data_IF_906271964441
#
_entry.id   IF_906271964441
#
_cell.length_a   1.000
_cell.length_b   1.000
_cell.length_c   1.000
_cell.angle_alpha   90.00
_cell.angle_beta   90.00
_cell.angle_gamma   90.00
#
_symmetry.space_group_name_H-M   'P 1'
#
loop_
_entity.id
_entity.type
_entity.pdbx_description
1 polymer ?
#
# COMPACT_ATOMS: atom_id res chain seq x y z
N UNK A 1 0.96 15.59 14.17
CA UNK A 1 1.57 14.51 14.40
C UNK A 1 1.38 13.51 12.95
N UNK A 2 1.90 12.98 12.17
CA UNK A 2 2.21 12.18 11.51
C UNK A 2 0.52 11.86 10.93
N UNK A 3 0.15 12.11 9.93
CA UNK A 3 -1.11 11.84 9.70
C UNK A 3 -0.92 10.63 8.71
N UNK A 4 -2.52 10.14 8.18
CA UNK A 4 -2.68 9.00 7.29
C UNK A 4 -1.86 9.65 5.93
N UNK A 5 -2.36 10.73 5.60
CA UNK A 5 -1.98 11.17 4.31
C UNK A 5 0.29 11.21 4.34
N UNK A 6 0.84 11.37 5.14
CA UNK A 6 2.13 11.48 5.68
C UNK A 6 2.55 9.74 5.61
N UNK A 7 1.75 8.75 6.04
CA UNK A 7 2.21 7.48 5.92
C UNK A 7 1.50 6.63 5.14
N UNK A 8 0.50 7.04 4.01
CA UNK A 8 0.18 6.36 2.61
C UNK A 8 1.83 7.32 1.72
N UNK A 9 2.02 8.25 1.84
CA UNK A 9 3.12 9.06 1.27
C UNK A 9 4.27 8.41 1.15
N UNK A 10 4.32 7.74 2.39
CA UNK A 10 5.66 6.60 2.76
C UNK A 10 5.52 5.54 2.31
N UNK A 11 4.52 4.96 2.42
CA UNK A 11 4.02 3.48 1.99
C UNK A 11 4.33 3.63 0.10
N UNK A 12 3.65 4.67 -0.45
CA UNK A 12 4.41 4.53 -1.55
C UNK A 12 5.62 5.01 -2.44
N UNK A 13 6.58 5.77 -1.23
CA UNK A 13 7.71 6.18 -1.45
C UNK A 13 8.78 4.43 -1.65
N UNK A 14 8.18 3.17 -0.89
CA UNK A 14 8.69 1.73 -0.87
C UNK A 14 7.94 1.14 -1.32
N UNK A 15 6.33 1.23 -2.26
CA UNK A 15 5.70 0.42 -2.53
C UNK A 15 5.07 1.28 -4.00
N UNK A 16 5.77 1.72 -4.56
CA UNK A 16 5.11 2.59 -6.01
C UNK A 16 3.95 1.97 -6.62
N UNK A 17 2.89 2.43 -6.76
CA UNK A 17 1.54 2.14 -6.91
C UNK A 17 1.79 1.60 -8.55
N UNK A 18 2.74 2.52 -9.19
CA UNK A 18 2.51 2.03 -10.46
C UNK A 18 3.39 0.65 -10.40
N UNK A 19 3.97 -0.02 -9.72
CA UNK A 19 4.16 -1.23 -9.45
C UNK A 19 3.01 -2.10 -9.29
N UNK A 20 1.61 -2.02 -9.58
CA UNK A 20 1.16 -2.74 -8.94
C UNK A 20 0.26 -3.01 -10.50
N UNK A 21 -0.47 -4.38 -10.83
CA UNK A 21 -0.74 -4.84 -12.19
C UNK A 21 -2.25 -4.28 -12.19
N UNK A 22 -2.19 -4.28 -13.60
CA UNK A 22 -3.43 -3.18 -14.16
C UNK A 22 -5.09 -3.35 -13.70
N UNK A 23 -4.54 -4.66 -13.03
CA UNK A 23 -6.47 -5.19 -12.79
C UNK A 23 -6.38 -4.61 -11.00
N UNK A 24 -5.43 -4.41 -10.35
CA UNK A 24 -5.92 -4.30 -8.90
C UNK A 24 -5.87 -3.15 -8.65
N UNK A 25 -6.29 -3.50 -7.20
CA UNK A 25 -6.93 -2.05 -6.31
C UNK A 25 -5.71 -1.72 -5.18
N UNK A 26 -5.05 -1.15 -5.25
CA UNK A 26 -4.13 -0.35 -3.95
C UNK A 26 -4.04 0.70 -3.52
N UNK A 27 -3.82 1.34 -2.49
CA UNK A 27 -3.63 2.44 -1.73
C UNK A 27 -4.83 2.72 -1.09
N UNK A 28 -5.37 3.97 -0.67
CA UNK A 28 -6.29 4.03 0.59
C UNK A 28 -7.32 3.91 0.09
N UNK A 29 -8.12 2.33 1.22
CA UNK A 29 -9.01 1.74 0.67
C UNK A 29 -10.79 2.29 1.52
N UNK A 30 -10.76 2.77 2.62
CA UNK A 30 -11.10 4.17 3.04
C UNK A 30 -10.53 4.39 4.44
N UNK A 31 -11.13 5.80 4.93
CA UNK A 31 -10.64 6.61 6.28
C UNK A 31 -10.54 8.24 5.66
N UNK A 32 -9.98 9.00 6.47
CA UNK A 32 -9.40 10.02 6.33
C UNK A 32 -8.12 10.47 6.06
N UNK A 33 -7.26 11.06 5.14
CA UNK A 33 -6.00 11.76 5.24
C UNK A 33 -5.42 12.34 5.78
N UNK A 34 -6.55 12.98 6.52
CA UNK A 34 -5.97 14.38 7.66
C UNK A 34 -5.86 13.83 9.11
N UNK A 35 -6.54 12.31 9.05
CA UNK A 35 -6.50 12.01 10.45
C UNK A 35 -4.86 11.19 11.01
N UNK A 36 -4.55 11.81 12.65
CA UNK A 36 -3.58 11.75 12.75
C UNK A 36 -3.40 10.08 13.03
N UNK A 37 -1.80 9.90 13.15
CA UNK A 37 -1.69 8.42 13.12
C UNK A 37 -0.57 8.18 14.45
N UNK A 38 -1.11 7.74 15.12
CA UNK A 38 -0.34 7.25 16.68
C UNK A 38 0.25 5.16 16.15
N UNK A 39 -0.58 4.41 15.67
CA UNK A 39 -0.96 3.21 15.61
C UNK A 39 -0.80 2.55 14.51
N UNK A 40 -0.10 2.01 14.07
CA UNK A 40 -0.39 1.17 12.63
C UNK A 40 -0.73 -0.44 13.40
N UNK A 41 -1.32 -0.93 12.48
CA UNK A 41 -1.50 -2.49 12.42
C UNK A 41 -1.16 -2.93 11.32
N UNK A 42 -0.66 -3.97 10.82
CA UNK A 42 0.02 -4.29 9.88
C UNK A 42 -0.60 -6.17 9.44
N UNK A 43 -1.31 -6.50 8.76
CA UNK A 43 -1.93 -7.65 8.70
C UNK A 43 -1.70 -8.14 7.04
N UNK A 44 -2.12 -9.58 6.75
CA UNK A 44 -2.40 -9.91 5.46
C UNK A 44 -3.82 -9.41 4.72
N UNK A 45 -4.73 -10.20 5.68
CA UNK A 45 -6.32 -9.86 5.43
C UNK A 45 -6.72 -9.04 6.20
N UNK A 46 -7.85 -8.14 5.51
CA UNK A 46 -8.95 -6.75 6.28
C UNK A 46 -9.97 -8.32 6.59
N UNK A 47 -9.70 -9.07 7.45
CA UNK A 47 -11.07 -9.95 7.88
C UNK A 47 -11.74 -9.35 9.92
N UNK A 48 -13.09 -9.86 10.00
CA UNK A 48 -13.21 -9.53 11.23
C UNK A 48 -12.27 -9.78 12.28
N UNK A 49 -11.73 -10.29 12.39
CA UNK A 49 -10.63 -10.97 13.50
C UNK A 49 -9.60 -9.18 13.63
N UNK A 50 -8.98 -9.11 12.53
CA UNK A 50 -8.26 -8.25 12.22
C UNK A 50 -8.88 -6.88 12.65
N UNK A 51 -9.95 -6.81 12.07
CA UNK A 51 -10.79 -5.28 12.70
C UNK A 51 -10.75 -5.47 13.86
N UNK A 52 -11.01 -6.35 14.63
CA UNK A 52 -10.92 -6.74 16.11
C UNK A 52 -9.74 -6.29 17.20
N UNK A 53 -9.21 -7.17 16.50
CA UNK A 53 -7.98 -6.61 16.88
C UNK A 53 -6.94 -5.26 16.60
N UNK A 54 -7.75 -4.82 15.82
CA UNK A 54 -7.29 -2.96 15.29
C UNK A 54 -8.31 -2.28 16.55
N UNK A 55 -9.32 -2.56 16.41
CA UNK A 55 -9.98 -2.05 17.27
C UNK A 55 -9.73 -2.16 18.81
N UNK A 56 -9.09 -3.07 18.97
CA UNK A 56 -9.08 -3.39 20.83
C UNK A 56 -7.75 -3.05 21.05
N UNK A 57 -7.08 -2.93 19.97
CA UNK A 57 -5.66 -2.17 19.91
C UNK A 57 -5.58 -0.88 19.60
N UNK A 58 -6.97 0.10 19.79
CA UNK A 58 -6.87 0.96 18.51
C UNK A 58 -5.34 1.36 18.43
N UNK A 59 -5.62 1.07 17.23
CA UNK A 59 -5.09 1.30 15.66
C UNK A 59 -5.61 2.89 15.31
N UNK A 60 -5.01 3.16 14.50
CA UNK A 60 -5.23 4.30 14.03
C UNK A 60 -5.30 4.17 12.23
N UNK A 61 -4.54 3.31 12.02
CA UNK A 61 -4.14 2.29 10.43
C UNK A 61 -4.26 1.25 10.73
N UNK A 62 -4.68 0.37 9.72
CA UNK A 62 -4.58 -0.41 9.54
C UNK A 62 -4.21 -0.69 8.06
N UNK A 63 -3.13 -1.26 7.76
CA UNK A 63 -2.29 -1.62 6.62
C UNK A 63 -2.58 -3.10 6.24
N UNK A 64 -3.11 -3.52 5.10
CA UNK A 64 -3.19 -4.77 4.75
C UNK A 64 -2.33 -5.09 3.33
N UNK A 65 -2.54 -6.49 3.58
CA UNK A 65 -1.45 -6.98 1.79
C UNK A 65 -2.54 -7.14 0.70
N UNK A 66 -3.65 -7.81 1.12
CA UNK A 66 -4.87 -8.17 0.42
C UNK A 66 -6.07 -7.00 0.32
N UNK A 67 -6.37 -6.52 -0.44
CA UNK A 67 -7.31 -6.02 -0.91
C UNK A 67 -9.21 -6.34 -0.45
N UNK A 68 -9.19 -5.25 0.62
CA UNK A 68 -10.83 -5.47 0.82
C UNK A 68 -11.89 -6.37 -0.33
N UNK A 69 -11.72 -4.69 -1.27
CA UNK A 69 -12.27 -5.17 -2.87
C UNK A 69 -10.95 -4.69 -3.82
N UNK A 70 -11.20 -5.78 -4.16
CA UNK A 70 -10.75 -5.92 -5.18
C UNK A 70 -11.58 -5.35 -6.89
N UNK A 71 -12.80 -5.28 -6.43
CA UNK A 71 -13.27 -4.42 -7.58
C UNK A 71 -14.28 -3.35 -7.05
N UNK A 72 -14.61 -2.36 -7.99
CA UNK A 72 -15.38 -1.17 -7.69
C UNK A 72 -16.94 -1.68 -7.02
N UNK A 73 -17.48 -1.24 -5.81
CA UNK A 73 -18.94 -1.18 -5.31
C UNK A 73 -19.49 -0.17 -5.40
N UNK A 74 -20.74 -0.29 -5.83
CA UNK A 74 -21.70 0.67 -5.92
C UNK A 74 -22.27 0.85 -4.29
N UNK A 75 -21.98 0.04 -3.21
CA UNK A 75 -22.12 0.74 -2.02
C UNK A 75 -21.79 -0.47 -0.62
N UNK A 76 -21.60 0.17 0.48
CA UNK A 76 -21.18 -0.55 1.38
C UNK A 76 -22.08 -0.52 2.65
N UNK A 77 -22.71 -1.03 2.52
CA UNK A 77 -23.76 -1.06 3.66
C UNK A 77 -23.44 -2.37 4.39
N UNK A 78 -24.16 -1.88 5.90
CA UNK A 78 -23.38 -2.54 6.70
C UNK A 78 -24.33 -4.22 7.08
N UNK A 79 -25.26 -4.78 5.42
CA UNK A 79 -26.21 -5.28 5.60
C UNK A 79 -24.89 -6.62 4.92
N UNK A 80 -23.65 -6.12 4.46
CA UNK A 80 -23.09 -7.75 3.75
C UNK A 80 -21.77 -7.84 4.80
N UNK A 81 -20.44 -8.58 4.90
CA UNK A 81 -19.46 -8.91 5.66
C UNK A 81 -18.25 -7.62 5.95
N UNK A 82 -18.33 -7.32 4.34
CA UNK A 82 -17.35 -6.61 3.97
C UNK A 82 -17.83 -5.08 4.34
N UNK A 83 -19.19 -4.45 3.80
CA UNK A 83 -19.59 -3.28 4.59
C UNK A 83 -19.86 -3.20 5.84
N UNK A 84 -19.55 -4.47 6.15
CA UNK A 84 -19.83 -3.89 7.87
C UNK A 84 -18.54 -4.14 8.53
N UNK A 85 -17.53 -4.36 7.84
CA UNK A 85 -16.26 -4.18 8.25
C UNK A 85 -15.89 -2.97 8.00
N UNK A 86 -15.90 -2.35 6.65
CA UNK A 86 -16.00 -0.90 6.86
C UNK A 86 -16.31 0.14 7.64
N UNK A 87 -17.62 0.05 7.71
CA UNK A 87 -18.61 0.38 9.13
C UNK A 87 -18.19 0.64 10.40
N UNK A 88 -17.49 -0.74 10.75
CA UNK A 88 -16.54 -0.98 11.85
C UNK A 88 -14.97 -0.45 12.50
N UNK A 89 -14.82 -0.16 10.96
CA UNK A 89 -13.45 0.54 10.97
C UNK A 89 -13.24 2.03 11.12
N UNK A 90 -14.70 2.72 10.36
CA UNK A 90 -15.04 3.77 9.87
C UNK A 90 -15.42 4.80 11.59
N UNK A 91 -16.52 3.40 12.09
CA UNK A 91 -16.71 3.79 13.72
C UNK A 91 -15.32 3.83 14.77
N UNK A 92 -14.43 3.35 14.49
CA UNK A 92 -13.64 3.06 15.46
C UNK A 92 -12.59 4.25 14.83
N UNK A 93 -12.58 5.00 13.92
CA UNK A 93 -11.69 5.66 13.99
C UNK A 93 -10.40 5.26 12.57
N UNK A 94 -10.94 4.02 12.58
CA UNK A 94 -9.18 3.19 11.36
C UNK A 94 -9.62 3.58 10.29
N UNK A 95 -8.40 3.90 9.65
CA UNK A 95 -8.36 4.03 8.19
C UNK A 95 -7.85 2.93 7.83
N UNK A 96 -7.96 2.12 6.49
CA UNK A 96 -7.88 0.93 5.65
C UNK A 96 -6.50 1.71 4.48
N UNK A 97 -5.26 0.82 4.47
CA UNK A 97 -4.51 1.17 3.49
C UNK A 97 -4.08 -0.19 3.06
N UNK A 98 -4.11 -0.56 1.70
CA UNK A 98 -3.95 -1.48 1.04
C UNK A 98 -2.20 -1.57 0.08
N UNK A 99 -1.58 -2.18 0.21
CA UNK A 99 -0.17 -2.59 -0.68
C UNK A 99 -0.32 -4.13 -1.14
N UNK A 100 -0.70 -4.33 -1.91
CA UNK A 100 -0.87 -5.84 -2.64
C UNK A 100 0.25 -6.01 -3.56
N UNK A 101 -0.15 -6.31 -5.09
CA UNK A 101 0.62 -6.64 -6.35
C UNK A 101 2.05 -5.65 -6.45
N UNK A 102 2.01 -3.83 -5.84
CA UNK A 102 2.98 -3.22 -5.65
C UNK A 102 3.66 -3.22 -4.54
N UNK A 103 3.48 -4.18 -3.57
CA UNK A 103 4.45 -4.90 -3.13
C UNK A 103 5.61 -5.93 -3.27
N UNK A 104 4.35 -6.45 -3.77
CA UNK A 104 5.22 -8.11 -4.86
C UNK A 104 5.98 -8.20 -5.57
N UNK A 105 5.99 -7.14 -6.20
CA UNK A 105 7.13 -6.09 -7.48
C UNK A 105 8.07 -5.37 -6.68
N UNK A 106 8.07 -4.50 -5.65
CA UNK A 106 9.10 -3.62 -5.34
C UNK A 106 10.43 -4.19 -4.92
N UNK A 107 11.25 -3.76 -4.58
CA UNK A 107 12.25 -4.10 -4.52
C UNK A 107 13.05 -3.16 -3.04
N UNK A 108 12.97 -3.51 -1.57
CA UNK A 108 12.97 -4.71 -1.51
C UNK A 108 11.11 -4.61 -1.27
N UNK A 109 10.84 -6.38 -1.68
CA UNK A 109 9.29 -6.49 -1.45
C UNK A 109 8.39 -7.60 -0.76
N UNK A 110 7.63 -8.18 -1.11
CA UNK A 110 6.71 -9.48 -0.42
C UNK A 110 8.22 -10.38 -0.65
N UNK A 111 8.54 -10.69 -2.05
CA UNK A 111 8.66 -11.50 -2.79
C UNK A 111 10.73 -11.36 -1.86
N UNK A 112 11.32 -10.60 -1.45
CA UNK A 112 12.18 -10.37 -0.86
C UNK A 112 12.32 -10.79 0.50
N UNK A 113 11.36 -10.67 1.33
CA UNK A 113 11.26 -11.01 2.50
C UNK A 113 10.97 -12.77 2.82
N UNK A 114 10.41 -13.68 1.51
CA UNK A 114 10.27 -14.20 1.39
C UNK A 114 11.65 -15.51 1.32
N UNK A 115 12.23 -14.35 0.17
CA UNK A 115 13.48 -15.64 -0.18
C UNK A 115 14.53 -15.27 0.84
N UNK A 116 14.77 -14.47 1.62
CA UNK A 116 15.14 -14.02 2.80
C UNK A 116 14.80 -15.36 4.07
N UNK A 117 13.66 -15.04 3.83
CA UNK A 117 13.40 -16.35 5.24
C UNK A 117 13.27 -17.40 5.06
N UNK A 118 13.40 -17.82 3.18
CA UNK A 118 13.99 -19.10 2.68
C UNK A 118 15.77 -19.80 3.04
N UNK A 119 16.37 -18.29 3.17
CA UNK A 119 18.19 -18.16 3.28
C UNK A 119 18.62 -17.76 1.72
N UNK A 120 18.04 -17.50 0.56
CA UNK A 120 18.16 -16.86 -0.55
C UNK A 120 19.32 -16.37 -0.62
N UNK A 121 19.79 -15.89 -1.66
CA UNK A 121 20.90 -15.15 -1.92
C UNK A 121 20.77 -15.04 -3.41
N UNK A 122 21.58 -14.29 -4.08
CA UNK A 122 22.24 -13.39 -4.96
C UNK A 122 20.60 -13.75 -5.73
N UNK A 123 19.64 -12.91 -5.58
CA UNK A 123 18.11 -12.78 -5.71
C UNK A 123 18.30 -11.97 -7.22
N UNK A 124 17.01 -12.75 -7.80
CA UNK A 124 16.81 -12.07 -8.94
C UNK A 124 14.92 -12.43 -9.36
N UNK A 125 14.56 -10.84 -9.95
CA UNK A 125 13.00 -11.27 -10.44
C UNK A 125 13.16 -12.09 -11.07
N UNK A 126 11.88 -13.50 -11.20
CA UNK A 126 11.50 -14.48 -11.76
C UNK A 126 10.81 -13.91 -13.42
N UNK A 127 9.61 -13.45 -13.16
CA UNK A 127 9.60 -11.98 -14.19
C UNK A 127 10.05 -10.81 -14.32
N UNK A 128 10.71 -10.21 -15.42
CA UNK A 128 11.41 -8.81 -14.64
C UNK A 128 10.45 -7.80 -15.52
N UNK A 129 9.78 -6.96 -14.85
CA UNK A 129 9.54 -6.29 -15.39
C UNK A 129 10.40 -5.12 -16.45
N UNK A 130 9.86 -4.77 -17.79
CA UNK A 130 10.31 -3.90 -19.14
C UNK A 130 11.32 -2.48 -18.27
N UNK A 131 12.68 -1.86 -18.29
CA UNK A 131 13.09 -1.05 -18.24
C UNK A 131 12.13 0.30 -18.61
N UNK A 132 12.02 0.76 -17.23
CA UNK A 132 11.32 2.44 -17.54
C UNK A 132 12.24 2.85 -19.51
N UNK A 133 11.22 3.64 -19.61
CA UNK A 133 11.78 4.00 -21.19
C UNK A 133 12.32 5.75 -20.78
N UNK A 134 13.63 5.73 -21.06
CA UNK A 134 14.37 6.83 -20.97
C UNK A 134 14.49 7.74 -22.02
N UNK A 135 14.38 8.74 -21.65
CA UNK A 135 14.63 9.95 -22.54
C UNK A 135 15.52 10.53 -23.07
N UNK A 136 16.40 10.66 -23.66
CA UNK A 136 17.94 11.96 -24.05
C UNK A 136 17.24 13.01 -24.12
N UNK A 137 18.05 13.72 -22.80
CA UNK A 137 17.93 15.18 -23.03
C UNK A 137 18.95 16.02 -23.42
N UNK A 138 19.04 16.43 -24.78
CA UNK A 138 19.68 16.83 -25.04
C UNK A 138 19.80 18.76 -24.97
N UNK A 139 20.21 19.21 -24.40
CA UNK A 139 20.49 20.89 -24.07
C UNK A 139 21.63 21.80 -24.77
N UNK A 140 21.60 22.87 -25.16
CA UNK A 140 22.79 23.64 -25.73
C UNK A 140 22.64 24.65 -24.89
N UNK A 141 23.89 25.18 -24.19
CA UNK A 141 24.28 25.90 -23.46
C UNK A 141 25.59 26.86 -23.71
N UNK A 142 25.48 28.51 -23.53
CA UNK A 142 26.67 28.52 -23.80
C UNK A 142 28.48 28.11 -22.87
N UNK A 143 29.20 28.11 -23.29
CA UNK A 143 30.48 27.50 -23.14
C UNK A 143 30.88 27.91 -21.25
N UNK A 144 30.50 29.20 -21.22
CA UNK A 144 30.71 29.77 -19.45
C UNK A 144 29.23 28.87 -18.51
N UNK A 145 28.27 28.25 -19.38
CA UNK A 145 27.24 28.02 -18.37
C UNK A 145 26.66 26.65 -18.42
N UNK A 146 27.95 25.86 -19.04
CA UNK A 146 27.99 24.54 -18.89
C UNK A 146 28.70 23.51 -17.55
N UNK A 147 28.41 24.20 -16.36
CA UNK A 147 29.07 23.46 -15.21
C UNK A 147 27.71 23.04 -14.49
#
# INVERSE_FOLDING_TARGET
MPTVANVVAAMERLYDPALAEAWDAVGLACGDPAAEVHRILFAVDPVAAVADEAIGWRADLLITHHPLYLRPVHGVAATTPKGRLVHRLVRAGISLYVAHTNADSADPGVSDALAAAAGLADLRPLDARPAEATDKLVVFVPEPDAQ
#
